data_IF_998287129429
#
_entry.id   IF_998287129429
#
_cell.length_a   1.000
_cell.length_b   1.000
_cell.length_c   1.000
_cell.angle_alpha   90.00
_cell.angle_beta   90.00
_cell.angle_gamma   90.00
#
_symmetry.space_group_name_H-M   'P 1'
#
loop_
_entity.id
_entity.type
_entity.pdbx_description
1 polymer ?
#
# COMPACT_ATOMS: atom_id res chain seq x y z
N UNK A 1 24.78 34.09 -38.07
CA UNK A 1 24.90 33.20 -36.65
C UNK A 1 23.77 32.34 -36.37
N UNK A 2 24.21 30.68 -36.58
CA UNK A 2 22.75 29.91 -36.11
C UNK A 2 23.38 29.64 -34.79
N UNK A 3 21.93 29.58 -34.05
CA UNK A 3 22.45 28.49 -32.86
C UNK A 3 20.57 27.91 -33.03
N UNK A 4 20.16 26.66 -33.46
CA UNK A 4 18.82 26.30 -32.70
C UNK A 4 19.96 25.36 -31.69
N UNK A 5 19.03 24.99 -30.55
CA UNK A 5 19.19 24.18 -29.62
C UNK A 5 18.59 24.05 -28.74
N UNK A 6 17.37 23.48 -28.15
CA UNK A 6 16.57 23.66 -27.28
C UNK A 6 15.41 22.52 -27.48
N UNK A 7 16.14 22.14 -27.44
CA UNK A 7 14.82 20.67 -27.49
C UNK A 7 14.42 20.61 -26.30
N UNK A 8 13.14 21.17 -25.97
CA UNK A 8 11.95 21.03 -25.31
C UNK A 8 11.04 19.75 -25.87
N UNK A 9 11.18 18.62 -25.00
CA UNK A 9 10.26 17.79 -25.06
C UNK A 9 8.90 18.07 -24.75
N UNK A 10 7.64 18.88 -25.56
CA UNK A 10 6.54 19.08 -25.21
C UNK A 10 6.06 17.30 -24.70
N UNK A 11 5.89 17.10 -23.34
CA UNK A 11 5.39 15.90 -22.92
C UNK A 11 3.84 16.43 -22.98
N UNK A 12 3.42 16.29 -24.03
CA UNK A 12 1.86 15.54 -23.64
C UNK A 12 1.42 15.06 -22.90
N UNK A 13 1.55 15.62 -21.48
CA UNK A 13 0.75 15.33 -20.08
C UNK A 13 -1.12 15.57 -20.10
N UNK A 14 -1.44 14.62 -21.53
CA UNK A 14 -2.75 13.83 -21.82
C UNK A 14 -2.42 12.78 -20.73
N UNK A 15 -2.70 12.84 -19.62
CA UNK A 15 -3.68 11.93 -18.45
C UNK A 15 -4.61 11.91 -19.30
N UNK A 16 -4.79 9.88 -19.79
CA UNK A 16 -6.30 10.53 -20.41
C UNK A 16 -7.45 10.42 -19.32
N UNK A 17 -8.34 11.15 -19.48
CA UNK A 17 -9.60 11.19 -18.47
C UNK A 17 -10.51 10.13 -18.89
N UNK A 18 -10.20 9.18 -17.42
CA UNK A 18 -10.87 8.15 -17.59
C UNK A 18 -12.13 8.13 -17.75
N UNK A 19 -13.31 7.10 -18.39
CA UNK A 19 -14.23 7.34 -18.61
C UNK A 19 -15.49 6.91 -16.65
N UNK A 20 -15.84 7.77 -16.67
CA UNK A 20 -16.61 7.33 -15.58
C UNK A 20 -17.95 7.31 -15.86
N UNK A 21 -18.19 6.70 -17.36
CA UNK A 21 -19.66 6.31 -17.44
C UNK A 21 -19.59 4.62 -17.77
N UNK A 22 -19.00 3.77 -17.10
CA UNK A 22 -18.56 2.65 -16.88
C UNK A 22 -18.42 2.22 -16.14
N UNK A 23 -18.45 0.55 -15.78
CA UNK A 23 -17.92 -0.06 -14.58
C UNK A 23 -16.41 -0.72 -15.19
N UNK A 24 -15.16 -0.44 -14.17
CA UNK A 24 -13.92 -0.67 -14.97
C UNK A 24 -13.66 -2.15 -14.33
N UNK A 25 -13.15 -3.34 -14.92
CA UNK A 25 -12.34 -4.52 -14.59
C UNK A 25 -11.29 -4.64 -14.82
N UNK A 26 -10.32 -4.91 -13.83
CA UNK A 26 -9.21 -5.50 -13.67
C UNK A 26 -8.85 -6.43 -13.38
N UNK A 27 -8.06 -7.57 -14.32
CA UNK A 27 -7.60 -9.06 -13.95
C UNK A 27 -6.43 -8.88 -13.42
N UNK A 28 -6.74 -10.03 -12.06
CA UNK A 28 -5.45 -10.07 -11.10
C UNK A 28 -4.15 -10.25 -11.96
N UNK A 29 -4.33 -10.61 -12.74
CA UNK A 29 -3.00 -11.04 -13.89
C UNK A 29 -2.39 -9.41 -14.65
N UNK A 30 -3.59 -8.15 -14.39
CA UNK A 30 -3.17 -7.29 -14.84
C UNK A 30 -2.79 -6.13 -13.69
N UNK A 31 -2.60 -6.31 -12.49
CA UNK A 31 -2.38 -5.56 -11.59
C UNK A 31 -0.65 -4.82 -11.72
N UNK A 32 -0.42 -3.45 -11.43
CA UNK A 32 0.32 -2.97 -11.26
C UNK A 32 1.58 -3.37 -10.43
N UNK A 33 2.89 -3.70 -10.40
CA UNK A 33 3.85 -3.86 -9.89
C UNK A 33 4.79 -2.28 -9.84
N UNK A 34 3.90 -0.98 -10.41
CA UNK A 34 4.70 0.10 -10.43
C UNK A 34 3.96 1.17 -9.01
N UNK A 35 4.93 0.47 -7.86
CA UNK A 35 4.16 1.12 -7.16
C UNK A 35 6.00 0.93 -5.50
N UNK A 36 6.07 1.55 -4.31
CA UNK A 36 7.11 1.67 -4.12
C UNK A 36 7.03 0.29 -3.29
N UNK A 37 8.33 -0.33 -3.41
CA UNK A 37 9.08 -1.55 -2.98
C UNK A 37 9.91 -1.60 -2.12
N UNK A 38 9.53 -2.38 -0.79
CA UNK A 38 10.88 -2.78 0.00
C UNK A 38 10.88 -3.94 -0.01
N UNK A 39 13.08 -4.23 0.46
CA UNK A 39 12.81 -5.22 0.77
C UNK A 39 11.96 -6.34 1.58
N UNK A 40 11.57 -7.84 1.14
CA UNK A 40 10.55 -8.79 1.49
C UNK A 40 9.35 -8.52 1.24
N UNK A 41 8.81 -7.20 0.85
CA UNK A 41 7.37 -6.66 1.01
C UNK A 41 7.35 -5.97 -0.82
N UNK A 42 6.91 -7.35 -1.53
CA UNK A 42 6.33 -6.38 -2.69
C UNK A 42 4.67 -5.99 -2.94
N UNK A 43 4.58 -5.07 -3.57
CA UNK A 43 2.96 -4.47 -3.49
C UNK A 43 2.44 -4.29 -5.09
N UNK A 44 1.39 -4.20 -5.29
CA UNK A 44 0.83 -4.16 -6.45
C UNK A 44 -0.58 -3.42 -6.61
N UNK A 45 -0.60 -2.10 -7.46
CA UNK A 45 -1.94 -1.65 -7.36
C UNK A 45 -2.87 -2.10 -8.35
N UNK A 46 -4.02 -2.66 -7.88
CA UNK A 46 -5.40 -3.16 -8.76
C UNK A 46 -6.03 -1.57 -9.46
N UNK A 47 -6.52 -1.03 -8.51
CA UNK A 47 -7.73 0.26 -8.43
C UNK A 47 -7.04 1.43 -7.70
N UNK A 48 -6.44 2.35 -8.69
CA UNK A 48 -6.12 3.80 -8.35
C UNK A 48 -6.67 4.77 -9.36
N UNK A 49 -6.23 6.10 -9.08
CA UNK A 49 -6.32 7.33 -9.58
C UNK A 49 -5.68 7.05 -10.92
N UNK A 50 -4.47 6.42 -11.18
CA UNK A 50 -3.66 5.95 -12.75
C UNK A 50 -4.53 4.54 -13.41
N UNK A 51 -5.20 3.51 -13.05
CA UNK A 51 -5.60 2.55 -13.53
C UNK A 51 -7.09 2.44 -13.88
N UNK A 52 -7.72 3.73 -13.12
CA UNK A 52 -9.08 3.31 -13.33
C UNK A 52 -10.15 4.59 -12.73
N UNK A 53 -9.14 5.79 -12.61
CA UNK A 53 -9.71 7.33 -12.51
C UNK A 53 -10.44 7.51 -11.14
N UNK A 54 -9.97 6.16 -9.95
CA UNK A 54 -10.53 6.32 -8.84
C UNK A 54 -9.75 7.86 -7.91
N UNK A 55 -10.74 8.20 -7.10
CA UNK A 55 -10.13 9.85 -6.46
C UNK A 55 -10.08 9.00 -5.37
N UNK A 56 -11.27 9.11 -4.37
CA UNK A 56 -11.57 8.22 -2.98
C UNK A 56 -10.60 7.13 -2.22
N UNK A 57 -10.56 6.20 -3.06
CA UNK A 57 -10.42 4.76 -2.70
C UNK A 57 -8.86 4.40 -3.60
N UNK A 58 -7.56 3.90 -3.12
CA UNK A 58 -6.70 3.18 -3.56
C UNK A 58 -7.51 1.58 -2.81
N UNK A 59 -7.13 0.67 -4.44
CA UNK A 59 -6.82 -0.64 -3.49
C UNK A 59 -5.81 -1.89 -4.36
N UNK A 60 -5.53 -2.77 -3.61
CA UNK A 60 -3.97 -3.47 -4.16
C UNK A 60 -4.08 -4.63 -3.36
N UNK A 61 -2.77 -5.26 -3.61
CA UNK A 61 -2.28 -6.73 -2.87
C UNK A 61 -0.83 -6.51 -2.03
N UNK A 62 -0.28 -6.69 -1.05
CA UNK A 62 1.00 -6.60 -0.48
C UNK A 62 1.27 -8.04 -0.20
N UNK A 63 2.18 -8.56 -0.79
CA UNK A 63 2.33 -9.89 -0.68
C UNK A 63 3.95 -9.84 0.25
N UNK A 64 4.17 -10.05 1.79
CA UNK A 64 5.16 -10.21 2.49
C UNK A 64 5.87 -11.69 2.63
N UNK A 65 7.03 -11.69 2.23
CA UNK A 65 7.88 -12.53 2.10
C UNK A 65 8.33 -13.05 3.62
N UNK A 66 8.42 -14.70 3.94
CA UNK A 66 8.99 -15.22 5.40
C UNK A 66 9.60 -14.56 6.17
N UNK A 67 9.36 -14.63 7.36
CA UNK A 67 10.24 -14.10 8.57
C UNK A 67 10.70 -12.54 7.80
N UNK A 68 9.64 -11.68 7.54
CA UNK A 68 9.78 -10.26 6.63
C UNK A 68 9.14 -9.44 8.04
N UNK A 69 9.87 -8.05 8.29
CA UNK A 69 8.91 -6.96 9.25
C UNK A 69 9.12 -5.61 8.46
N UNK A 70 7.92 -4.83 8.34
CA UNK A 70 8.40 -3.69 7.94
C UNK A 70 9.14 -2.38 9.14
N UNK A 71 9.63 -1.72 8.77
CA UNK A 71 9.64 -0.19 9.13
C UNK A 71 8.91 0.06 10.19
N UNK A 72 8.85 0.67 11.72
CA UNK A 72 7.95 1.04 12.09
C UNK A 72 7.29 2.61 11.46
N UNK A 73 5.88 2.62 11.54
CA UNK A 73 5.48 3.64 10.27
C UNK A 73 3.98 4.34 10.16
N UNK A 74 3.62 5.38 10.03
CA UNK A 74 2.48 5.36 9.89
C UNK A 74 2.02 5.91 8.34
N UNK A 75 0.57 5.88 7.94
CA UNK A 75 -0.03 6.49 6.97
C UNK A 75 -0.71 7.79 6.70
N UNK A 76 0.38 8.88 7.61
CA UNK A 76 -0.17 10.30 7.83
C UNK A 76 -1.90 10.02 7.83
N UNK A 77 -2.14 11.07 6.91
CA UNK A 77 -4.02 10.95 7.20
C UNK A 77 -4.85 9.97 6.19
N UNK A 78 -4.11 8.92 5.71
CA UNK A 78 -4.83 7.82 5.19
C UNK A 78 -5.27 6.92 6.08
N UNK A 79 -6.78 6.30 6.61
CA UNK A 79 -7.54 5.20 6.45
C UNK A 79 -6.75 4.05 5.99
N UNK A 80 -6.72 2.68 6.34
CA UNK A 80 -5.98 1.73 6.07
C UNK A 80 -7.19 0.56 6.61
N UNK A 81 -7.77 0.09 5.49
CA UNK A 81 -8.49 -1.24 5.68
C UNK A 81 -7.46 -2.59 5.25
N UNK A 82 -7.34 -3.59 5.68
CA UNK A 82 -6.62 -4.76 5.10
C UNK A 82 -7.44 -6.18 5.26
N UNK A 83 -7.69 -7.10 4.15
CA UNK A 83 -8.31 -8.24 4.58
C UNK A 83 -7.21 -9.48 4.03
N UNK A 84 -6.74 -10.17 4.95
CA UNK A 84 -6.14 -11.22 5.10
C UNK A 84 -6.40 -12.31 3.95
N UNK A 85 -5.94 -12.25 2.88
CA UNK A 85 -6.27 -13.60 1.84
C UNK A 85 -5.24 -14.61 2.13
N UNK A 86 -3.87 -15.07 2.18
CA UNK A 86 -3.60 -16.04 2.88
C UNK A 86 -2.41 -15.76 3.98
N UNK A 87 -1.87 -16.98 3.99
CA UNK A 87 -0.50 -16.31 5.73
C UNK A 87 -1.06 -16.08 6.97
N UNK A 88 0.10 -15.56 7.78
CA UNK A 88 -0.84 -15.47 9.18
C UNK A 88 0.16 -13.99 9.49
N UNK A 89 -0.13 -13.20 8.84
CA UNK A 89 0.48 -11.78 9.68
C UNK A 89 0.06 -11.34 10.86
N UNK A 90 1.31 -10.76 11.21
CA UNK A 90 1.04 -9.72 12.38
C UNK A 90 1.05 -8.29 12.70
N UNK A 91 -0.08 -7.44 12.87
CA UNK A 91 0.23 -5.90 13.20
C UNK A 91 0.25 -5.87 14.60
N UNK A 92 1.13 -4.37 14.53
CA UNK A 92 1.88 -4.61 15.69
C UNK A 92 1.57 -3.25 16.30
N UNK A 93 1.70 -2.11 17.60
CA UNK A 93 1.32 -1.11 17.50
C UNK A 93 1.37 -1.01 18.79
N UNK A 94 1.59 0.02 19.74
CA UNK A 94 1.86 0.63 21.10
C UNK A 94 0.54 0.72 21.79
N UNK A 95 -0.04 0.41 22.42
CA UNK A 95 -1.24 0.78 23.30
C UNK A 95 -1.15 1.67 24.75
N UNK A 96 -0.34 2.54 24.57
CA UNK A 96 0.12 3.14 25.65
C UNK A 96 0.92 2.70 27.51
N UNK A 97 0.60 1.50 26.83
CA UNK A 97 1.32 0.47 28.12
C UNK A 97 2.40 -0.16 27.19
N UNK A 98 2.33 -0.66 26.51
CA UNK A 98 3.00 -1.71 25.42
C UNK A 98 2.86 -2.31 24.20
N UNK A 99 3.95 -2.80 23.46
CA UNK A 99 3.52 -3.12 22.08
C UNK A 99 2.49 -4.58 22.35
N UNK A 100 1.16 -4.16 21.36
CA UNK A 100 0.36 -4.98 21.35
C UNK A 100 0.37 -5.46 20.29
N UNK A 101 0.44 -6.85 19.74
CA UNK A 101 0.25 -7.86 18.43
C UNK A 101 -0.82 -8.18 18.11
N UNK A 102 -1.30 -8.19 16.98
CA UNK A 102 -2.74 -8.39 16.49
C UNK A 102 -2.43 -9.37 15.62
N UNK A 103 -2.60 -11.14 16.01
CA UNK A 103 -2.38 -12.00 15.14
C UNK A 103 -3.68 -12.50 14.39
N UNK A 104 -3.17 -12.95 12.95
CA UNK A 104 -4.37 -12.82 11.84
C UNK A 104 -4.32 -14.24 11.09
N UNK A 105 -5.32 -14.54 10.60
CA UNK A 105 -5.63 -15.34 10.02
C UNK A 105 -5.92 -15.29 8.27
N UNK A 106 -6.23 -16.28 7.55
CA UNK A 106 -7.30 -15.88 6.65
C UNK A 106 -8.77 -15.71 6.61
N UNK A 107 -9.34 -15.02 5.79
CA UNK A 107 -10.55 -14.12 6.25
C UNK A 107 -10.69 -12.95 7.18
N UNK A 108 -9.32 -12.86 7.75
CA UNK A 108 -9.85 -11.55 8.82
C UNK A 108 -9.70 -10.06 8.19
N UNK A 109 -9.99 -9.73 9.00
CA UNK A 109 -10.32 -7.59 8.52
C UNK A 109 -9.57 -7.05 9.84
N UNK A 110 -8.32 -6.17 9.30
CA UNK A 110 -7.24 -4.92 9.85
C UNK A 110 -7.80 -3.73 9.59
N UNK A 111 -7.91 -2.95 10.72
CA UNK A 111 -8.16 -1.38 9.99
C UNK A 111 -7.42 -0.60 11.09
N UNK A 112 -6.46 0.10 10.55
CA UNK A 112 -5.01 1.10 10.74
C UNK A 112 -5.67 2.33 10.35
N UNK A 113 -6.30 3.39 11.91
CA UNK A 113 -6.68 4.58 11.20
C UNK A 113 -5.38 5.73 11.16
N UNK A 114 -6.02 6.70 10.70
CA UNK A 114 -4.92 7.78 10.76
C UNK A 114 -3.67 8.07 11.59
N UNK A 115 -2.15 8.27 11.47
CA UNK A 115 -1.34 8.74 12.47
C UNK A 115 -1.04 7.58 13.06
N UNK A 116 -1.26 6.07 13.26
CA UNK A 116 -1.01 5.31 14.44
C UNK A 116 0.40 4.64 13.79
N UNK A 117 1.40 4.80 14.70
CA UNK A 117 2.31 4.02 14.81
C UNK A 117 2.11 2.56 14.80
N UNK A 118 2.73 1.76 13.58
CA UNK A 118 2.29 0.65 13.28
C UNK A 118 4.17 -0.23 12.44
N UNK A 119 3.78 -1.58 12.58
CA UNK A 119 4.47 -2.26 11.74
C UNK A 119 3.81 -3.24 11.28
N UNK A 120 3.60 -4.09 9.93
CA UNK A 120 3.81 -4.79 9.56
C UNK A 120 4.72 -6.31 9.39
N UNK A 121 4.11 -7.27 10.05
CA UNK A 121 5.02 -8.71 9.88
C UNK A 121 4.42 -10.08 9.32
N UNK A 122 5.45 -10.89 9.18
CA UNK A 122 4.88 -11.69 8.54
C UNK A 122 5.76 -12.91 9.25
N UNK A 123 5.57 -13.41 10.30
CA UNK A 123 6.72 -14.06 11.34
C UNK A 123 6.78 -15.73 10.87
N UNK A 124 6.18 -16.01 9.81
CA UNK A 124 6.62 -17.66 9.25
C UNK A 124 7.68 -17.30 9.11
N UNK A 125 9.02 -18.63 8.97
CA UNK A 125 10.39 -18.46 8.29
C UNK A 125 9.78 -19.33 6.64
N UNK A 126 8.64 -19.78 6.48
CA UNK A 126 8.75 -20.87 5.16
C UNK A 126 7.58 -19.94 4.23
N UNK A 127 6.43 -19.41 5.11
CA UNK A 127 5.27 -19.32 3.75
C UNK A 127 5.18 -18.02 3.92
N UNK A 128 4.91 -17.24 2.56
CA UNK A 128 4.69 -15.81 2.53
C UNK A 128 3.24 -15.67 3.35
N UNK A 129 2.84 -14.08 3.35
CA UNK A 129 1.55 -13.54 3.71
C UNK A 129 1.23 -12.99 2.60
N UNK A 130 0.17 -12.53 1.90
CA UNK A 130 -0.84 -12.01 0.99
C UNK A 130 -1.92 -11.57 1.55
N UNK A 131 -2.01 -10.47 1.46
CA UNK A 131 -3.23 -9.30 1.85
C UNK A 131 -3.97 -8.53 1.13
N UNK A 132 -5.23 -7.92 1.00
CA UNK A 132 -5.35 -7.26 0.17
C UNK A 132 -5.84 -5.71 0.99
N UNK A 133 -4.93 -4.46 0.43
CA UNK A 133 -4.88 -3.39 0.51
C UNK A 133 -6.38 -2.36 0.44
N UNK A 134 -7.20 -1.63 0.63
CA UNK A 134 -7.39 -0.35 0.93
C UNK A 134 -7.13 0.78 1.82
N UNK A 135 -7.34 1.75 0.68
CA UNK A 135 -6.80 2.97 1.75
C UNK A 135 -7.75 4.23 0.72
N UNK A 136 -7.74 5.62 1.76
CA UNK A 136 -8.70 6.18 1.15
C UNK A 136 -7.80 7.38 0.70
N UNK A 137 -6.70 7.40 0.48
CA UNK A 137 -5.97 8.57 -0.16
C UNK A 137 -5.20 7.60 -1.65
N UNK A 138 -4.79 8.26 -2.58
CA UNK A 138 -4.32 7.95 -3.77
C UNK A 138 -2.65 7.73 -3.60
N UNK A 139 -2.37 8.60 -2.86
CA UNK A 139 -0.75 8.61 -2.48
C UNK A 139 -0.31 7.91 -1.17
N UNK A 140 0.45 6.86 -1.96
CA UNK A 140 1.23 5.70 -0.86
C UNK A 140 1.46 6.68 0.07
N UNK A 141 1.50 7.39 1.49
CA UNK A 141 2.03 8.14 2.14
C UNK A 141 2.46 6.99 3.29
N UNK A 142 3.85 7.45 3.64
CA UNK A 142 4.72 6.19 4.54
C UNK A 142 5.63 7.63 5.25
N UNK A 143 5.56 7.22 7.10
CA UNK A 143 5.85 8.44 7.42
C UNK A 143 6.98 6.93 8.61
N UNK A 144 8.41 6.97 8.23
CA UNK A 144 9.10 6.26 8.69
C UNK A 144 9.52 6.81 10.19
N UNK A 145 10.04 5.75 11.38
CA UNK A 145 9.95 6.40 12.28
C UNK A 145 10.79 5.59 13.31
N UNK A 146 11.75 6.00 14.22
CA UNK A 146 12.47 5.25 15.22
C UNK A 146 12.11 4.17 16.43
N UNK A 147 10.97 4.39 16.10
CA UNK A 147 9.95 3.16 17.27
C UNK A 147 8.69 3.58 16.76
N UNK A 148 7.81 2.39 17.77
CA UNK A 148 6.76 2.34 17.72
C UNK A 148 6.15 3.40 19.62
N UNK A 149 5.13 4.26 19.26
CA UNK A 149 4.83 5.03 20.51
C UNK A 149 3.01 5.26 20.11
N UNK A 150 2.75 5.17 21.43
CA UNK A 150 1.23 5.66 21.64
C UNK A 150 0.59 7.09 20.97
N UNK A 151 -0.95 6.49 20.02
CA UNK A 151 -0.97 7.69 19.87
C UNK A 151 -1.64 8.76 20.80
#
# INVERSE_FOLDING_TARGET
>A
MATADGFHPDFDETTPTLARNRVHHVKASEISSDTAQSDGMRRFAALSGLSVGAEKLWMGETHVSPATASANHHHGDSETAIYVRSGNPEFVFHDGAQEVRIATQPGDYIFVPPYLPHREENPDPTTPAEVVIARSTQEAIVVNLPALYPL
#
